data_IF_779265519375
#
_entry.id   IF_779265519375
#
_cell.length_a   1.000
_cell.length_b   1.000
_cell.length_c   1.000
_cell.angle_alpha   90.00
_cell.angle_beta   90.00
_cell.angle_gamma   90.00
#
_symmetry.space_group_name_H-M   'P 1'
#
loop_
_entity.id
_entity.type
_entity.pdbx_description
1 polymer ?
#
# COMPACT_ATOMS: atom_id res chain seq x y z
N UNK A 1 -15.84 -21.99 8.58
CA UNK A 1 -14.85 -22.56 7.71
C UNK A 1 -13.59 -21.18 7.91
N UNK A 2 -13.03 -21.59 8.58
CA UNK A 2 -11.76 -20.48 8.29
C UNK A 2 -11.07 -20.53 7.41
N UNK A 3 -10.61 -20.21 6.66
CA UNK A 3 -10.02 -20.49 5.37
C UNK A 3 -8.66 -19.67 5.79
N UNK A 4 -7.89 -20.87 5.46
CA UNK A 4 -5.73 -20.42 6.07
C UNK A 4 -5.80 -19.60 5.06
N UNK A 5 -4.86 -18.29 5.59
CA UNK A 5 -4.40 -17.34 4.93
C UNK A 5 -3.73 -17.67 4.26
N UNK A 6 -4.13 -17.26 2.20
CA UNK A 6 -3.18 -17.70 1.27
C UNK A 6 -1.55 -16.84 0.94
N UNK A 7 -1.60 -16.22 1.57
CA UNK A 7 -0.15 -15.63 1.76
C UNK A 7 0.86 -15.79 2.22
N UNK A 8 0.71 -16.64 3.73
CA UNK A 8 1.69 -17.11 4.66
C UNK A 8 1.35 -18.52 5.32
N UNK A 9 0.30 -19.27 4.60
CA UNK A 9 -0.64 -20.52 5.34
C UNK A 9 -0.24 -20.62 6.27
N UNK A 10 -0.41 -19.52 7.22
CA UNK A 10 -1.35 -20.03 8.43
C UNK A 10 -1.91 -19.05 8.88
N UNK A 11 -3.10 -18.86 10.19
CA UNK A 11 -3.94 -18.50 10.52
C UNK A 11 -5.21 -18.11 10.19
N UNK A 12 -6.01 -17.56 10.47
CA UNK A 12 -7.39 -17.44 10.06
C UNK A 12 -6.94 -15.88 8.87
N UNK A 13 -7.78 -16.65 7.47
CA UNK A 13 -8.09 -15.35 6.46
C UNK A 13 -8.73 -14.32 7.01
N UNK A 14 -8.42 -12.86 6.98
CA UNK A 14 -9.24 -12.32 7.59
C UNK A 14 -8.36 -10.57 7.83
N UNK A 15 -9.25 -9.84 7.30
CA UNK A 15 -8.66 -8.56 7.31
C UNK A 15 -7.27 -7.87 8.86
N UNK A 16 -7.44 -8.25 9.71
CA UNK A 16 -6.91 -8.51 11.03
C UNK A 16 -5.75 -9.25 11.31
N UNK A 17 -5.74 -10.43 10.24
CA UNK A 17 -4.40 -10.82 10.08
C UNK A 17 -3.57 -10.78 8.83
N UNK A 18 -4.39 -10.31 7.63
CA UNK A 18 -3.53 -9.46 6.44
C UNK A 18 -3.17 -8.32 7.02
N UNK A 19 -3.38 -7.36 7.46
CA UNK A 19 -3.08 -6.40 7.99
C UNK A 19 -1.84 -6.41 9.07
N UNK A 20 -2.32 -6.94 10.22
CA UNK A 20 -1.09 -6.84 11.02
C UNK A 20 -0.48 -8.19 11.75
N UNK A 21 -0.91 -9.28 11.40
CA UNK A 21 -0.30 -10.81 11.97
C UNK A 21 0.43 -11.88 11.06
N UNK A 22 -0.16 -11.73 9.81
CA UNK A 22 0.50 -12.54 8.35
C UNK A 22 1.92 -11.88 8.36
N UNK A 23 2.88 -12.92 8.63
CA UNK A 23 4.47 -12.83 8.18
C UNK A 23 4.43 -12.62 7.02
N UNK A 24 4.02 -12.52 5.54
CA UNK A 24 3.87 -11.70 4.27
C UNK A 24 3.86 -10.60 4.36
N UNK A 25 2.64 -10.36 4.93
CA UNK A 25 1.75 -9.09 4.98
C UNK A 25 2.39 -7.96 5.56
N UNK A 26 3.55 -8.74 6.89
CA UNK A 26 4.23 -7.77 7.90
C UNK A 26 5.54 -7.06 7.24
N UNK A 27 6.37 -7.91 6.55
CA UNK A 27 7.40 -8.11 5.68
C UNK A 27 6.96 -6.70 4.50
N UNK A 28 5.99 -6.81 3.84
CA UNK A 28 5.76 -6.07 3.09
C UNK A 28 5.39 -4.34 3.42
N UNK A 29 4.20 -4.48 4.59
CA UNK A 29 4.00 -3.17 5.30
C UNK A 29 5.43 -2.61 5.72
N UNK A 30 6.43 -3.43 6.61
CA UNK A 30 7.53 -2.78 7.55
C UNK A 30 8.57 -2.20 6.45
N UNK A 31 8.62 -2.43 4.75
CA UNK A 31 9.66 -2.29 3.69
C UNK A 31 8.72 -0.76 2.90
N UNK A 32 7.65 -0.61 3.24
CA UNK A 32 6.79 0.34 2.47
C UNK A 32 6.09 1.41 3.70
N UNK A 33 6.23 1.45 4.68
CA UNK A 33 5.52 2.51 5.51
C UNK A 33 6.34 3.73 5.48
N UNK A 34 7.48 3.75 5.54
CA UNK A 34 8.85 4.70 6.05
C UNK A 34 8.58 5.64 4.41
N UNK A 35 8.52 4.98 3.37
CA UNK A 35 8.45 5.73 2.10
C UNK A 35 7.24 6.82 1.24
N UNK A 36 6.06 6.29 1.99
CA UNK A 36 4.68 7.38 1.54
C UNK A 36 4.26 7.94 3.06
N UNK A 37 4.96 8.19 3.76
CA UNK A 37 4.34 8.86 4.92
C UNK A 37 2.83 8.12 5.59
N UNK A 38 3.00 6.88 5.52
CA UNK A 38 2.10 6.03 6.36
C UNK A 38 1.95 6.51 7.75
N UNK A 39 2.82 6.87 8.23
CA UNK A 39 3.02 7.57 9.95
C UNK A 39 2.39 8.44 10.52
N UNK A 40 1.82 9.37 9.56
CA UNK A 40 0.71 10.43 9.55
C UNK A 40 -0.53 9.82 10.42
N UNK A 41 -0.94 10.50 11.42
CA UNK A 41 -1.83 10.83 12.21
C UNK A 41 -2.70 11.26 11.74
N UNK A 42 -4.10 10.47 11.95
CA UNK A 42 -5.72 10.75 11.24
C UNK A 42 -5.96 12.24 10.64
N UNK A 43 -5.32 13.11 11.58
CA UNK A 43 -6.04 14.96 11.53
C UNK A 43 -4.60 15.48 10.16
N UNK A 44 -3.44 14.78 10.11
CA UNK A 44 -3.03 15.38 9.06
C UNK A 44 -2.92 14.58 7.76
N UNK A 45 -3.91 13.10 8.14
CA UNK A 45 -4.26 12.60 6.44
C UNK A 45 -5.37 13.10 5.87
N UNK A 46 -6.87 13.65 6.88
CA UNK A 46 -8.05 14.05 6.29
C UNK A 46 -7.85 15.77 6.10
N UNK A 47 -7.28 16.58 6.72
CA UNK A 47 -7.29 17.79 6.50
C UNK A 47 -6.23 18.63 5.77
N UNK A 48 -5.62 18.25 4.70
CA UNK A 48 -3.81 19.20 3.95
C UNK A 48 -4.10 18.36 2.75
N UNK A 49 -3.88 19.33 1.89
CA UNK A 49 -3.61 18.49 0.46
C UNK A 49 -2.07 18.67 -0.31
N UNK A 50 -1.25 19.20 0.98
CA UNK A 50 -0.32 18.91 1.25
C UNK A 50 0.95 17.50 0.36
N UNK A 51 1.63 17.97 -0.08
CA UNK A 51 1.98 16.47 -1.19
C UNK A 51 2.07 15.11 0.16
N UNK A 52 2.57 15.20 1.46
CA UNK A 52 3.00 14.31 2.50
C UNK A 52 1.53 13.67 2.24
N UNK A 53 0.38 14.55 2.69
CA UNK A 53 -0.72 13.65 2.72
C UNK A 53 -1.62 12.79 1.12
N UNK A 54 -0.94 13.55 0.49
CA UNK A 54 -1.29 12.72 -1.12
C UNK A 54 -0.45 11.74 -1.56
N UNK A 55 0.73 11.66 -0.58
CA UNK A 55 1.68 10.65 -1.21
C UNK A 55 1.04 9.59 0.00
N UNK A 56 0.67 10.04 1.20
CA UNK A 56 -0.15 8.72 2.15
C UNK A 56 -1.44 8.22 2.07
N UNK A 57 -2.25 9.02 1.10
CA UNK A 57 -3.42 8.16 0.74
C UNK A 57 -3.33 7.64 -0.50
N UNK A 58 -2.80 8.44 -1.32
CA UNK A 58 -2.05 6.83 -2.52
C UNK A 58 -1.58 5.80 -2.49
N UNK A 59 -0.58 6.36 -1.06
CA UNK A 59 0.28 5.07 -0.88
C UNK A 59 -0.38 3.91 0.13
N UNK A 60 -1.08 4.32 1.05
CA UNK A 60 -2.21 3.53 1.68
C UNK A 60 -3.05 2.73 1.02
N UNK A 61 -4.09 3.40 -0.18
CA UNK A 61 -4.81 2.72 -0.60
C UNK A 61 -4.54 1.97 -1.83
N UNK A 62 -2.81 1.88 -2.27
CA UNK A 62 -2.05 1.40 -3.13
C UNK A 62 -1.70 -0.10 -2.54
N UNK A 63 -1.00 0.14 -1.54
CA UNK A 63 -0.57 -1.24 -0.43
C UNK A 63 -1.78 -1.85 -0.11
N UNK A 64 -2.78 -1.69 0.14
CA UNK A 64 -3.86 -2.25 0.68
C UNK A 64 -4.53 -3.07 -0.90
N UNK A 65 -4.70 -2.43 -1.95
CA UNK A 65 -5.61 -3.50 -3.28
C UNK A 65 -3.91 -4.29 -3.37
N UNK A 66 -3.14 -3.33 -3.09
CA UNK A 66 -1.89 -5.22 -3.58
C UNK A 66 -1.95 -6.03 -2.73
N UNK A 67 -1.49 -5.92 -1.69
CA UNK A 67 -1.69 -7.15 -0.60
C UNK A 67 -3.05 -7.99 -0.54
N UNK A 68 -4.21 -7.63 -1.25
CA UNK A 68 -5.19 -7.96 -1.27
C UNK A 68 -5.35 -8.69 -2.79
N UNK A 69 -4.64 -7.80 -3.75
CA UNK A 69 -5.05 -8.32 -5.20
C UNK A 69 -4.05 -9.43 -4.95
N UNK A 70 -2.63 -9.70 -4.14
CA UNK A 70 -1.86 -11.20 -4.33
C UNK A 70 -2.59 -12.15 -3.50
N UNK A 71 -3.12 -11.88 -2.95
CA UNK A 71 -4.15 -12.85 -1.65
C UNK A 71 -5.08 -13.87 -2.87
N UNK A 72 -5.98 -12.68 -3.85
CA UNK A 72 -6.55 -13.54 -4.55
C UNK A 72 -5.84 -14.00 -5.74
N UNK A 73 -4.68 -13.63 -6.30
CA UNK A 73 -4.09 -14.20 -7.11
C UNK A 73 -3.56 -15.72 -7.04
N UNK A 74 -3.08 -15.99 -5.49
CA UNK A 74 -2.86 -17.30 -5.32
C UNK A 74 -3.96 -18.10 -4.74
N UNK A 75 -5.34 -17.00 -4.05
CA UNK A 75 -6.54 -18.38 -4.41
C UNK A 75 -7.47 -18.77 -5.30
N UNK A 76 -6.97 -17.84 -6.62
CA UNK A 76 -7.87 -17.98 -7.84
C UNK A 76 -7.52 -18.20 -9.03
N UNK A 77 -5.79 -18.22 -9.25
CA UNK A 77 -4.67 -18.38 -9.94
C UNK A 77 -3.71 -19.16 -9.94
N UNK A 78 -3.34 -19.55 -8.75
CA UNK A 78 -2.44 -20.51 -8.07
C UNK A 78 -0.83 -19.27 -8.51
N UNK A 79 -1.37 -18.10 -8.36
CA UNK A 79 0.43 -17.03 -8.86
C UNK A 79 0.46 -16.57 -7.83
N UNK A 80 1.97 -17.10 -7.56
CA UNK A 80 2.74 -16.43 -6.47
C UNK A 80 3.65 -15.52 -6.49
N UNK A 81 3.81 -13.94 -6.19
CA UNK A 81 4.70 -13.20 -5.86
C UNK A 81 5.62 -13.01 -4.69
N UNK A 82 6.73 -12.93 -4.47
CA UNK A 82 7.50 -12.63 -3.10
C UNK A 82 7.04 -10.97 -2.76
N UNK A 83 7.44 -11.55 -1.53
CA UNK A 83 7.05 -9.57 -0.90
C UNK A 83 7.98 -8.47 -1.64
N UNK A 84 9.32 -8.59 -2.03
CA UNK A 84 10.19 -7.81 -2.82
C UNK A 84 9.53 -7.52 -4.28
N UNK A 85 8.80 -8.49 -4.67
CA UNK A 85 8.67 -7.80 -6.00
C UNK A 85 7.38 -7.43 -5.71
N UNK A 86 6.50 -7.71 -4.91
CA UNK A 86 5.34 -6.99 -4.68
C UNK A 86 5.78 -5.23 -4.35
N UNK A 87 6.80 -5.40 -3.46
CA UNK A 87 7.18 -3.88 -2.72
C UNK A 87 7.32 -3.34 -4.19
N UNK A 88 8.61 -3.68 -5.06
CA UNK A 88 8.81 -3.02 -6.61
C UNK A 88 7.41 -2.23 -7.20
N UNK A 89 6.93 -3.45 -7.34
CA UNK A 89 5.64 -3.12 -8.56
C UNK A 89 4.44 -2.17 -7.73
N UNK A 90 4.71 -1.96 -6.57
CA UNK A 90 3.88 -0.85 -5.97
C UNK A 90 4.49 0.55 -5.69
N UNK A 91 5.57 0.23 -5.64
CA UNK A 91 6.76 1.11 -5.68
C UNK A 91 6.28 2.31 -7.20
N UNK A 92 6.80 1.38 -8.83
CA UNK A 92 6.53 1.62 -9.53
C UNK A 92 4.80 2.61 -9.93
N UNK A 93 3.98 1.60 -9.22
CA UNK A 93 2.50 1.87 -9.66
C UNK A 93 1.97 3.14 -8.64
N UNK A 94 2.76 3.64 -7.68
CA UNK A 94 2.40 4.93 -6.66
C UNK A 94 3.21 5.60 -7.76
N UNK A 95 4.68 5.50 -8.15
CA UNK A 95 5.65 7.02 -8.84
C UNK A 95 4.49 6.97 -9.67
N UNK A 96 4.02 5.83 -10.91
CA UNK A 96 3.27 6.08 -12.11
C UNK A 96 1.72 7.61 -11.37
N UNK A 97 1.34 6.56 -10.60
CA UNK A 97 0.13 7.48 -10.19
C UNK A 97 0.93 9.26 -9.83
N UNK A 98 1.48 9.09 -9.17
CA UNK A 98 2.09 10.53 -8.82
C UNK A 98 2.40 11.07 -9.86
N UNK A 99 2.79 10.97 -10.97
CA UNK A 99 3.33 11.47 -11.78
C UNK A 99 2.53 11.45 -13.05
N UNK A 100 1.24 11.29 -12.74
CA UNK A 100 -0.24 11.28 -13.29
C UNK A 100 -1.20 12.83 -12.67
N UNK A 101 -0.47 13.17 -11.29
CA UNK A 101 -0.72 13.91 -10.65
C UNK A 101 -1.23 15.37 -11.67
N UNK A 102 -2.57 16.10 -11.29
CA UNK A 102 -2.67 16.92 -12.24
C UNK A 102 -2.75 18.32 -10.85
N UNK A 103 -1.15 18.86 -10.69
CA UNK A 103 -1.43 19.89 -8.61
C UNK A 103 -2.18 20.78 -9.48
N UNK A 104 -2.70 21.40 -8.88
CA UNK A 104 -3.38 23.04 -8.88
C UNK A 104 -2.08 23.98 -8.51
N UNK A 105 -2.45 24.94 -9.40
CA UNK A 105 -1.06 25.76 -9.00
C UNK A 105 -1.29 26.45 -7.79
N UNK A 106 -0.19 26.55 -7.02
CA UNK A 106 0.00 27.09 -5.89
C UNK A 106 1.50 28.10 -6.29
N UNK A 107 1.58 29.09 -5.05
CA UNK A 107 2.64 30.67 -5.12
C UNK A 107 3.81 29.43 -4.92
N UNK A 108 3.42 28.45 -4.37
CA UNK A 108 4.55 27.41 -4.15
C UNK A 108 5.32 26.98 -5.11
N UNK A 109 4.95 26.65 -6.44
CA UNK A 109 5.33 26.17 -7.54
C UNK A 109 5.79 27.03 -8.97
N UNK A 110 5.30 28.58 -8.30
CA UNK A 110 5.61 29.66 -9.56
C UNK A 110 6.89 30.60 -9.74
N UNK A 111 7.81 29.99 -8.22
CA UNK A 111 9.23 29.96 -7.86
C UNK A 111 10.38 29.23 -8.82
N UNK A 112 9.40 29.08 -9.33
CA UNK A 112 10.91 28.16 -10.44
C UNK A 112 10.64 28.47 -12.12
#
# INVERSE_FOLDING_TARGET
>A
MNLTCALCGHGCDSVPHLSFQCKYSHKFWSSIKGMFYMDQTGDDMHQNNNIKSVMSKIGTAACVYNVWHERNMRLFQDKYIDEITLIKMVKEEIKWKLLSLNVKKSDAVIQT
#
